data_IF_765373661322
#
_entry.id   IF_765373661322
#
_cell.length_a   1.000
_cell.length_b   1.000
_cell.length_c   1.000
_cell.angle_alpha   90.00
_cell.angle_beta   90.00
_cell.angle_gamma   90.00
#
_symmetry.space_group_name_H-M   'P 1'
#
loop_
_entity.id
_entity.type
_entity.pdbx_description
1 polymer ?
#
# COMPACT_ATOMS: atom_id res chain seq x y z
N UNK A 1 -11.80 33.05 9.93
CA UNK A 1 -12.99 31.27 9.89
C UNK A 1 -12.43 30.87 8.42
N UNK A 2 -12.31 31.56 7.25
CA UNK A 2 -12.22 31.12 6.13
C UNK A 2 -10.95 29.76 5.78
N UNK A 3 -9.73 30.77 6.61
CA UNK A 3 -8.35 30.05 5.99
C UNK A 3 -7.93 28.57 7.00
N UNK A 4 -8.35 28.58 8.05
CA UNK A 4 -8.10 27.59 8.74
C UNK A 4 -9.21 26.46 8.42
N UNK A 5 -10.22 26.37 7.86
CA UNK A 5 -11.31 25.61 6.98
C UNK A 5 -10.33 24.88 5.77
N UNK A 6 -10.01 25.89 5.00
CA UNK A 6 -9.07 25.67 3.75
C UNK A 6 -7.92 24.79 4.53
N UNK A 7 -7.06 25.04 5.25
CA UNK A 7 -5.89 24.30 5.61
C UNK A 7 -6.59 23.08 6.12
N UNK A 8 -7.48 22.83 6.80
CA UNK A 8 -7.79 21.61 6.91
C UNK A 8 -8.49 20.66 6.17
N UNK A 9 -9.06 21.28 5.37
CA UNK A 9 -8.98 21.09 3.71
C UNK A 9 -8.11 20.33 2.26
N UNK A 10 -7.39 20.85 2.78
CA UNK A 10 -6.20 20.95 1.87
C UNK A 10 -5.28 19.58 2.28
N UNK A 11 -4.55 19.42 4.09
CA UNK A 11 -4.38 18.63 4.86
C UNK A 11 -5.10 17.44 4.58
N UNK A 12 -6.37 16.73 4.73
CA UNK A 12 -7.25 15.87 4.44
C UNK A 12 -6.99 14.98 3.25
N UNK A 13 -7.31 16.55 2.11
CA UNK A 13 -6.97 15.86 0.20
C UNK A 13 -5.46 15.63 0.32
N UNK A 14 -4.26 15.83 0.70
CA UNK A 14 -3.32 15.53 0.52
C UNK A 14 -3.55 13.83 1.15
N UNK A 15 -3.76 14.01 2.57
CA UNK A 15 -3.44 12.42 3.02
C UNK A 15 -4.32 11.68 2.70
N UNK A 16 -5.54 11.72 1.81
CA UNK A 16 -6.06 10.74 1.18
C UNK A 16 -5.83 10.47 -0.11
N UNK A 17 -5.13 11.47 -0.57
CA UNK A 17 -4.62 10.94 -2.08
C UNK A 17 -3.41 10.21 -1.56
N UNK A 18 -2.04 10.89 -0.75
CA UNK A 18 -1.31 9.64 -0.25
C UNK A 18 -1.30 8.45 0.09
N UNK A 19 -2.52 8.08 0.82
CA UNK A 19 -3.25 6.96 1.26
C UNK A 19 -3.99 5.62 0.45
N UNK A 20 -4.32 6.86 -0.74
CA UNK A 20 -4.50 5.89 -1.73
C UNK A 20 -3.68 5.46 -2.65
N UNK A 21 -2.55 6.22 -3.07
CA UNK A 21 -1.11 5.89 -3.70
C UNK A 21 -0.39 4.85 -3.08
N UNK A 22 -0.61 4.43 -1.73
CA UNK A 22 0.37 3.72 -0.53
C UNK A 22 -0.59 2.45 -1.43
N UNK A 23 -2.07 2.78 -1.22
CA UNK A 23 -2.63 1.46 -0.99
C UNK A 23 -2.49 0.94 -2.73
N UNK A 24 -2.45 1.71 -3.62
CA UNK A 24 -2.33 1.16 -5.02
C UNK A 24 -1.33 0.66 -5.59
N UNK A 25 -0.18 0.65 -4.87
CA UNK A 25 1.46 0.28 -4.60
C UNK A 25 1.74 -0.39 -4.03
N UNK A 26 0.88 -1.00 -2.90
CA UNK A 26 0.34 -2.27 -2.19
C UNK A 26 -0.09 -3.01 -3.01
N UNK A 27 -0.81 -2.68 -3.70
CA UNK A 27 -1.85 -3.61 -4.73
C UNK A 27 -0.61 -4.38 -5.61
N UNK A 28 -0.57 -3.25 -6.73
CA UNK A 28 0.55 -3.63 -7.37
C UNK A 28 1.42 -4.59 -6.82
N UNK A 29 2.52 -4.49 -5.93
CA UNK A 29 3.27 -5.46 -5.27
C UNK A 29 2.75 -6.78 -4.87
N UNK A 30 1.77 -6.76 -4.53
CA UNK A 30 0.78 -8.11 -3.89
C UNK A 30 0.44 -8.89 -5.68
N UNK A 31 -0.10 -8.29 -6.28
CA UNK A 31 -0.13 -8.91 -7.90
C UNK A 31 0.89 -9.17 -8.66
N UNK A 32 2.51 -8.15 -8.40
CA UNK A 32 3.54 -8.61 -9.07
C UNK A 32 4.33 -9.88 -8.08
N UNK A 33 4.06 -9.88 -6.59
CA UNK A 33 4.45 -11.18 -6.08
C UNK A 33 3.81 -12.60 -6.50
N UNK A 34 2.53 -12.53 -6.49
CA UNK A 34 1.66 -13.78 -6.72
C UNK A 34 1.87 -13.85 -8.44
N UNK A 35 1.70 -13.63 -8.94
CA UNK A 35 2.68 -13.32 -10.80
C UNK A 35 3.89 -14.11 -11.00
N UNK A 36 4.83 -13.35 -10.09
CA UNK A 36 6.38 -14.30 -9.48
C UNK A 36 6.00 -15.80 -8.82
N UNK A 37 4.79 -15.87 -8.55
CA UNK A 37 4.94 -17.43 -7.50
C UNK A 37 4.52 -18.04 -8.59
N UNK A 38 3.23 -17.54 -9.74
CA UNK A 38 2.64 -18.48 -10.30
C UNK A 38 3.89 -18.91 -11.41
N UNK A 39 4.75 -17.72 -11.97
CA UNK A 39 6.24 -17.94 -13.12
C UNK A 39 6.74 -19.38 -12.47
N UNK A 40 7.02 -18.74 -10.91
CA UNK A 40 8.04 -19.70 -10.06
C UNK A 40 7.40 -21.71 -10.31
N UNK A 41 6.69 -21.56 -9.95
CA UNK A 41 4.94 -23.01 -10.25
C UNK A 41 5.59 -23.60 -11.60
N UNK A 42 5.22 -22.76 -12.70
CA UNK A 42 5.06 -23.17 -13.86
C UNK A 42 6.58 -23.43 -14.63
N UNK A 43 7.71 -22.84 -14.55
CA UNK A 43 8.89 -22.91 -14.63
C UNK A 43 8.95 -24.31 -13.92
N UNK A 44 8.64 -24.48 -12.53
CA UNK A 44 9.22 -25.97 -11.99
C UNK A 44 8.11 -27.46 -13.00
N UNK A 45 6.68 -26.98 -13.26
CA UNK A 45 5.78 -27.97 -13.93
C UNK A 45 6.40 -28.01 -15.20
N UNK A 46 6.88 -27.27 -16.11
CA UNK A 46 7.24 -27.55 -17.45
C UNK A 46 9.01 -27.82 -17.74
N UNK A 47 10.17 -27.32 -16.96
CA UNK A 47 11.34 -27.87 -16.96
C UNK A 47 11.00 -28.76 -15.81
N UNK A 48 11.15 -29.87 -15.89
CA UNK A 48 11.40 -31.14 -14.81
C UNK A 48 12.75 -31.74 -14.70
N UNK A 49 13.66 -31.62 -15.87
CA UNK A 49 14.58 -31.60 -15.51
C UNK A 49 15.63 -30.34 -15.28
N UNK A 50 15.85 -30.14 -14.01
CA UNK A 50 17.01 -29.76 -13.29
C UNK A 50 18.14 -28.52 -13.93
N UNK A 51 18.05 -27.94 -14.82
CA UNK A 51 18.88 -27.46 -15.37
C UNK A 51 19.70 -26.28 -14.09
N UNK A 52 20.84 -25.98 -13.80
CA UNK A 52 21.00 -25.38 -13.11
C UNK A 52 20.61 -23.29 -12.96
N UNK A 53 20.01 -23.09 -14.32
CA UNK A 53 19.84 -21.97 -14.42
C UNK A 53 18.50 -22.07 -13.89
N UNK A 54 17.43 -23.18 -14.12
CA UNK A 54 15.86 -23.15 -13.87
C UNK A 54 16.08 -23.39 -12.17
N UNK A 55 17.06 -24.22 -11.25
CA UNK A 55 16.94 -24.43 -10.22
C UNK A 55 17.58 -22.78 -9.58
N UNK A 56 18.12 -22.09 -10.56
CA UNK A 56 18.42 -20.76 -10.03
C UNK A 56 17.74 -19.65 -9.93
N UNK A 57 16.95 -19.68 -10.73
CA UNK A 57 15.91 -18.81 -10.69
C UNK A 57 14.82 -19.10 -9.85
N UNK A 58 14.36 -20.54 -9.74
CA UNK A 58 13.65 -20.85 -8.83
C UNK A 58 13.88 -20.07 -7.01
N UNK A 59 14.74 -20.23 -6.46
CA UNK A 59 15.45 -20.22 -5.34
C UNK A 59 15.65 -18.86 -5.31
N UNK A 60 15.65 -17.57 -7.11
CA UNK A 60 15.72 -16.63 -6.36
C UNK A 60 14.30 -15.86 -6.30
N UNK A 61 13.42 -16.31 -7.35
CA UNK A 61 11.87 -16.50 -7.40
C UNK A 61 10.89 -16.31 -6.15
N UNK A 62 11.47 -17.74 -5.46
CA UNK A 62 10.58 -17.93 -4.46
C UNK A 62 10.24 -16.68 -3.72
N UNK A 63 11.94 -16.45 -2.81
CA UNK A 63 11.74 -15.32 -1.43
C UNK A 63 11.69 -14.08 -2.39
N UNK A 64 11.99 -13.47 -3.81
CA UNK A 64 11.54 -12.23 -4.41
C UNK A 64 9.48 -12.53 -4.27
N UNK A 65 9.19 -13.66 -4.51
CA UNK A 65 7.67 -13.69 -4.43
C UNK A 65 6.96 -13.33 -3.05
N UNK A 66 7.40 -13.51 -2.47
CA UNK A 66 7.24 -13.82 -0.87
C UNK A 66 7.20 -12.56 -0.48
N UNK A 67 8.42 -11.38 -0.97
CA UNK A 67 8.73 -10.45 -0.02
C UNK A 67 7.52 -9.04 -1.11
N UNK A 68 7.46 -9.08 -2.30
CA UNK A 68 6.73 -8.42 -3.12
C UNK A 68 4.77 -9.15 -2.47
N UNK A 69 4.88 -10.05 -2.15
CA UNK A 69 3.46 -10.23 -2.12
C UNK A 69 3.34 -9.96 -0.15
N UNK A 70 3.69 -10.15 0.60
CA UNK A 70 4.08 -9.84 2.25
C UNK A 70 4.21 -8.06 2.04
N UNK A 71 4.94 -7.54 1.50
CA UNK A 71 5.19 -6.25 1.54
C UNK A 71 3.65 -5.62 0.92
N UNK A 72 3.47 -6.43 0.12
CA UNK A 72 2.08 -5.48 -0.42
C UNK A 72 0.60 -5.67 0.53
N UNK A 73 0.94 -6.47 0.91
CA UNK A 73 -0.50 -6.91 2.10
C UNK A 73 -0.42 -5.57 3.18
N UNK A 74 1.28 -5.51 3.59
CA UNK A 74 1.74 -4.27 4.57
C UNK A 74 1.07 -2.99 4.63
N UNK A 75 1.59 -2.87 3.34
CA UNK A 75 1.29 -1.61 2.55
C UNK A 75 -0.28 -1.01 2.68
N UNK A 76 -0.82 -2.46 2.17
CA UNK A 76 -2.68 -2.36 2.25
C UNK A 76 -3.07 -2.62 3.63
N UNK A 77 -2.65 -3.26 4.44
CA UNK A 77 -3.77 -3.61 5.71
C UNK A 77 -3.21 -2.23 6.72
N UNK A 78 -1.79 -2.33 6.97
CA UNK A 78 -1.08 -2.03 8.11
C UNK A 78 -0.87 -0.32 7.77
N UNK A 79 -0.30 0.02 6.86
CA UNK A 79 -0.14 1.43 6.42
C UNK A 79 -1.43 2.24 6.17
N UNK A 80 -2.67 1.58 5.69
CA UNK A 80 -3.71 2.09 5.67
C UNK A 80 -4.31 1.99 6.97
N UNK A 81 -4.37 1.67 7.54
CA UNK A 81 -4.70 1.49 9.14
C UNK A 81 -4.42 2.50 9.73
N UNK A 82 -3.24 2.60 9.87
CA UNK A 82 -2.37 4.01 10.35
C UNK A 82 -2.45 4.85 10.27
N UNK A 83 -2.66 5.37 8.58
CA UNK A 83 -3.13 7.01 7.87
C UNK A 83 -4.84 6.60 8.72
N UNK A 84 -5.90 6.26 8.69
CA UNK A 84 -7.23 6.46 8.75
C UNK A 84 -7.13 7.41 10.07
N UNK A 85 -6.86 7.12 11.39
CA UNK A 85 -7.49 7.33 12.08
C UNK A 85 -6.70 9.34 11.85
N UNK A 86 -5.98 9.71 11.53
CA UNK A 86 -5.47 10.74 11.10
C UNK A 86 -6.62 11.78 9.97
N UNK A 87 -7.14 11.19 8.31
CA UNK A 87 -8.06 11.05 8.18
C UNK A 87 -8.86 11.43 8.59
N UNK A 88 -9.54 10.50 9.57
CA UNK A 88 -10.74 10.98 10.21
C UNK A 88 -10.81 12.41 10.96
N UNK A 89 -9.11 12.32 11.83
CA UNK A 89 -9.35 13.76 12.51
C UNK A 89 -8.99 15.14 11.48
N UNK A 90 -8.84 15.04 10.49
CA UNK A 90 -8.59 16.19 9.49
C UNK A 90 -10.48 16.01 8.74
N UNK A 91 -11.09 15.08 9.20
CA UNK A 91 -12.48 14.90 8.19
C UNK A 91 -13.23 15.71 8.89
N UNK A 92 -12.88 15.33 10.37
CA UNK A 92 -13.74 15.94 11.59
C UNK A 92 -13.63 17.52 11.64
N UNK A 93 -11.98 17.93 11.84
CA UNK A 93 -11.47 19.35 12.06
C UNK A 93 -12.41 20.20 11.23
N UNK A 94 -12.47 19.19 9.48
CA UNK A 94 -12.74 20.03 8.32
C UNK A 94 -14.35 20.43 8.17
N UNK A 95 -15.07 19.84 8.68
CA UNK A 95 -16.57 19.80 9.12
C UNK A 95 -16.64 20.69 10.39
N UNK A 96 -16.32 20.59 11.15
CA UNK A 96 -16.08 21.18 12.92
C UNK A 96 -16.73 22.64 12.04
N UNK A 97 -17.93 23.88 12.74
CA UNK A 97 -17.74 25.10 12.68
C UNK A 97 -16.72 25.49 14.24
N UNK A 98 -15.78 26.09 13.47
CA UNK A 98 -14.50 26.39 15.02
C UNK A 98 -15.33 28.03 15.27
N UNK A 99 -16.04 28.16 16.36
CA UNK A 99 -15.92 29.15 16.76
C UNK A 99 -15.00 29.00 18.17
N UNK A 100 -14.74 30.10 17.97
CA UNK A 100 -13.74 30.96 19.06
C UNK A 100 -14.46 32.30 20.26
N UNK A 101 -14.69 31.55 20.90
CA UNK A 101 -14.98 32.09 21.80
C UNK A 101 -13.55 33.26 22.63
N UNK A 102 -13.67 34.62 22.59
CA UNK A 102 -12.52 35.72 22.98
C UNK A 102 -13.39 35.99 24.22
N UNK A 103 -12.59 35.33 25.70
CA UNK A 103 -13.11 36.31 26.30
C UNK A 103 -12.22 37.54 26.78
#
# INVERSE_FOLDING_TARGET
KKRLKNHFKRHFTILDHEMKGTIKTGVIFNLVGILLMFFATYVLFVYKDTSLVTTFLVVFLEPGGWFFFWEGLNLILFESKKMRPKLEFYKKMYKSRIDFFSD
#
